data_IF_061457713067
#
_entry.id   IF_061457713067
#
_cell.length_a   1.000
_cell.length_b   1.000
_cell.length_c   1.000
_cell.angle_alpha   90.00
_cell.angle_beta   90.00
_cell.angle_gamma   90.00
#
_symmetry.space_group_name_H-M   'P 1'
#
loop_
_entity.id
_entity.type
_entity.pdbx_description
1 polymer ?
#
# COMPACT_ATOMS: atom_id res chain seq x y z
N UNK A 1 -12.65 -26.28 1.59
CA UNK A 1 -11.59 -26.28 0.69
C UNK A 1 -10.49 -25.36 1.55
N UNK A 2 -9.21 -25.42 1.48
CA UNK A 2 -8.49 -24.51 2.27
C UNK A 2 -8.82 -23.42 1.30
N UNK A 3 -8.77 -21.79 2.19
CA UNK A 3 -8.38 -20.92 1.61
C UNK A 3 -7.46 -20.58 0.68
N UNK A 4 -7.21 -19.52 -0.33
CA UNK A 4 -6.72 -19.64 -1.50
C UNK A 4 -7.19 -18.35 -2.29
N UNK A 5 -6.63 -17.01 -1.79
CA UNK A 5 -6.83 -15.75 -2.17
C UNK A 5 -4.81 -15.19 -2.95
N UNK A 6 -5.63 -14.25 -3.93
CA UNK A 6 -4.31 -13.46 -4.38
C UNK A 6 -4.62 -11.85 -4.46
N UNK A 7 -3.17 -11.29 -4.86
CA UNK A 7 -2.76 -10.05 -4.93
C UNK A 7 -2.48 -10.39 -6.52
N UNK A 8 -3.09 -9.38 -7.24
CA UNK A 8 -3.49 -9.56 -8.76
C UNK A 8 -2.66 -8.41 -9.31
N UNK A 9 -1.51 -7.22 -9.30
CA UNK A 9 -1.43 -6.44 -9.59
C UNK A 9 -0.67 -6.32 -11.26
N UNK A 10 -1.20 -5.68 -11.86
CA UNK A 10 -0.40 -4.67 -13.05
C UNK A 10 0.81 -4.62 -13.16
N UNK A 11 2.05 -4.91 -13.61
CA UNK A 11 2.90 -3.94 -13.26
C UNK A 11 3.08 -3.26 -14.53
N UNK A 12 1.98 -2.19 -14.93
CA UNK A 12 2.26 -1.17 -15.31
C UNK A 12 2.85 0.41 -14.62
N UNK A 13 3.04 0.20 -13.77
CA UNK A 13 3.77 1.29 -12.41
C UNK A 13 3.71 0.57 -11.32
N UNK A 14 4.41 1.31 -9.94
CA UNK A 14 4.88 1.25 -8.98
C UNK A 14 3.93 0.86 -8.14
N UNK A 15 4.18 0.36 -6.78
CA UNK A 15 2.96 0.19 -5.56
C UNK A 15 2.50 1.46 -5.16
N UNK A 16 1.48 1.45 -4.63
CA UNK A 16 1.48 2.92 -3.71
C UNK A 16 0.09 2.59 -2.70
N UNK A 17 -0.23 3.11 -1.53
CA UNK A 17 -0.81 2.74 -0.55
C UNK A 17 -2.25 1.95 -0.94
N UNK A 18 -2.37 2.69 -1.95
CA UNK A 18 -4.26 1.90 -2.29
C UNK A 18 -3.87 0.26 -2.75
N UNK A 19 -2.83 -0.11 -3.29
CA UNK A 19 -2.83 -1.59 -4.09
C UNK A 19 -2.32 -2.31 -2.70
N UNK A 20 -0.71 -1.61 -2.05
CA UNK A 20 -0.62 -2.30 -1.19
C UNK A 20 -1.72 -2.72 0.33
N UNK A 21 -2.98 -1.98 0.59
CA UNK A 21 -4.23 -2.41 1.05
C UNK A 21 -4.74 -3.33 0.73
N UNK A 22 -5.05 -3.39 -0.60
CA UNK A 22 -5.71 -5.16 -1.21
C UNK A 22 -4.53 -6.08 -0.81
N UNK A 23 -3.15 -5.94 -0.98
CA UNK A 23 -2.37 -7.06 -0.74
C UNK A 23 -2.07 -7.48 0.76
N UNK A 24 -2.14 -6.15 1.29
CA UNK A 24 -1.76 -6.79 2.84
C UNK A 24 -3.30 -7.31 3.91
N UNK A 25 -4.53 -6.75 3.13
CA UNK A 25 -5.69 -7.58 3.13
C UNK A 25 -6.05 -9.01 2.89
N UNK A 26 -5.38 -9.10 1.76
CA UNK A 26 -5.47 -10.66 1.26
C UNK A 26 -4.13 -11.39 2.46
N UNK A 27 -3.10 -11.43 2.37
CA UNK A 27 -2.60 -11.58 2.74
C UNK A 27 -2.39 -12.02 4.90
N UNK A 28 -3.41 -10.73 5.17
CA UNK A 28 -3.84 -11.27 6.28
C UNK A 28 -5.02 -12.13 6.65
N UNK A 29 -5.79 -11.83 5.73
CA UNK A 29 -6.67 -13.00 5.70
C UNK A 29 -6.09 -14.65 5.38
N UNK A 30 -5.51 -14.99 4.28
CA UNK A 30 -4.89 -15.84 4.24
C UNK A 30 -4.11 -16.61 5.50
N UNK A 31 -3.79 -15.69 6.11
CA UNK A 31 -2.32 -16.01 7.67
C UNK A 31 -3.35 -16.35 8.38
N UNK A 32 -4.63 -15.32 8.37
CA UNK A 32 -5.68 -16.20 9.62
C UNK A 32 -6.55 -17.51 9.38
N UNK A 33 -6.85 -17.72 8.42
CA UNK A 33 -6.87 -18.88 7.84
C UNK A 33 -6.45 -19.92 7.54
N UNK A 34 -5.24 -19.90 7.62
CA UNK A 34 -3.80 -20.98 7.14
C UNK A 34 -3.84 -21.61 6.02
N UNK A 35 -4.47 -19.94 5.11
CA UNK A 35 -4.66 -20.55 4.04
C UNK A 35 -3.16 -20.14 2.77
N UNK A 36 -3.93 -19.99 1.91
CA UNK A 36 -2.61 -19.56 0.19
C UNK A 36 -2.71 -18.63 -0.06
N UNK A 37 -1.43 -17.44 0.26
CA UNK A 37 -1.69 -16.02 -0.01
C UNK A 37 -0.68 -16.33 -1.91
N UNK A 38 -1.45 -16.22 -3.00
CA UNK A 38 -0.66 -16.12 -4.11
C UNK A 38 -0.68 -14.54 -4.56
N UNK A 39 0.87 -14.50 -5.95
CA UNK A 39 0.46 -13.18 -6.30
C UNK A 39 0.66 -13.49 -7.46
N UNK A 40 -0.19 -12.87 -8.41
CA UNK A 40 0.20 -12.82 -9.92
C UNK A 40 -0.01 -11.71 -10.41
N UNK A 41 1.01 -11.44 -11.86
CA UNK A 41 0.90 -10.71 -12.04
C UNK A 41 0.43 -10.27 -13.55
N UNK A 42 -0.57 -9.84 -13.73
CA UNK A 42 -1.82 -9.54 -14.42
C UNK A 42 -1.07 -8.13 -15.69
N UNK A 43 -0.22 -8.95 -16.65
CA UNK A 43 0.50 -8.18 -17.52
C UNK A 43 0.11 -8.58 -18.58
N UNK A 44 -0.96 -8.87 -19.02
CA UNK A 44 -1.68 -8.89 -20.19
C UNK A 44 -1.66 -7.70 -21.06
N UNK A 45 -1.54 -6.71 -20.95
CA UNK A 45 -1.07 -5.38 -21.13
C UNK A 45 0.54 -5.44 -21.60
N UNK A 46 1.30 -5.73 -22.57
CA UNK A 46 2.80 -5.95 -22.81
C UNK A 46 3.24 -4.56 -23.09
N UNK A 47 2.59 -3.33 -23.52
CA UNK A 47 3.06 -2.38 -24.06
C UNK A 47 3.09 -1.48 -22.66
N UNK A 48 2.18 -1.72 -22.06
CA UNK A 48 2.63 -0.83 -20.28
C UNK A 48 3.06 -1.84 -18.87
N UNK A 49 3.28 -3.05 -19.43
CA UNK A 49 3.75 -4.04 -18.52
C UNK A 49 5.43 -3.84 -18.56
N UNK A 50 6.06 -4.05 -17.75
CA UNK A 50 7.89 -4.13 -18.05
C UNK A 50 8.21 -5.08 -16.56
N UNK A 51 9.52 -5.24 -17.01
CA UNK A 51 10.19 -6.33 -15.79
C UNK A 51 10.71 -5.43 -14.62
N UNK A 52 10.49 -4.66 -15.12
CA UNK A 52 11.38 -3.11 -13.77
C UNK A 52 9.98 -3.01 -12.72
N UNK A 53 9.09 -3.36 -13.23
CA UNK A 53 7.76 -2.80 -12.51
C UNK A 53 7.57 -3.63 -11.62
N UNK A 54 7.67 -5.49 -12.83
CA UNK A 54 7.15 -6.83 -12.17
C UNK A 54 8.18 -6.77 -10.78
N UNK A 55 9.17 -6.42 -10.94
CA UNK A 55 10.17 -6.81 -10.10
C UNK A 55 10.07 -5.60 -8.49
N UNK A 56 10.10 -4.45 -9.00
CA UNK A 56 9.26 -3.25 -7.74
C UNK A 56 8.50 -3.77 -7.07
N UNK A 57 7.53 -4.49 -7.53
CA UNK A 57 6.27 -5.23 -6.96
C UNK A 57 6.80 -6.19 -5.62
N UNK A 58 7.66 -6.77 -6.36
CA UNK A 58 8.44 -8.27 -5.31
C UNK A 58 9.07 -7.54 -4.33
N UNK A 59 9.72 -6.86 -4.60
CA UNK A 59 10.50 -5.57 -3.66
C UNK A 59 9.89 -5.10 -2.56
N UNK A 60 8.78 -4.43 -3.16
CA UNK A 60 8.08 -3.70 -2.44
C UNK A 60 7.29 -4.67 -1.49
N UNK A 61 6.72 -5.64 -1.73
CA UNK A 61 5.98 -6.61 -0.95
C UNK A 61 6.98 -7.49 -0.01
N UNK A 62 8.45 -8.14 -0.58
CA UNK A 62 9.26 -8.64 0.60
C UNK A 62 10.13 -7.55 1.54
N UNK A 63 9.54 -6.17 1.29
CA UNK A 63 9.95 -4.93 1.98
C UNK A 63 8.57 -5.46 3.42
N UNK A 64 7.55 -5.30 2.79
CA UNK A 64 6.61 -4.95 3.58
C UNK A 64 6.42 -6.39 4.54
N UNK A 65 6.90 -7.56 4.54
CA UNK A 65 7.03 -8.85 4.97
C UNK A 65 6.04 -9.58 4.31
N UNK A 66 5.05 -9.77 3.14
CA UNK A 66 4.26 -9.98 2.66
C UNK A 66 4.39 -11.39 1.36
N UNK A 67 4.92 -12.47 2.45
CA UNK A 67 5.99 -13.41 1.28
C UNK A 67 4.24 -14.32 0.97
N UNK A 68 4.47 -14.61 -0.66
CA UNK A 68 3.89 -15.68 -1.22
C UNK A 68 4.04 -17.00 -1.06
N UNK A 69 2.93 -17.99 -1.54
CA UNK A 69 3.55 -19.18 -1.54
C UNK A 69 3.38 -19.73 -2.99
N UNK A 70 3.14 -18.92 -4.26
CA UNK A 70 2.93 -19.18 -5.42
C UNK A 70 3.25 -17.70 -6.18
N UNK A 71 3.65 -17.67 -7.53
CA UNK A 71 3.90 -16.76 -8.50
C UNK A 71 3.53 -16.85 -9.66
N UNK A 72 2.54 -16.25 -10.58
CA UNK A 72 2.08 -16.70 -11.24
C UNK A 72 2.10 -15.46 -12.60
N UNK A 73 2.50 -15.56 -14.01
CA UNK A 73 1.74 -14.46 -14.93
C UNK A 73 1.21 -14.71 -16.11
N UNK A 74 -0.04 -13.57 -16.23
CA UNK A 74 -0.98 -13.91 -17.04
C UNK A 74 0.02 -14.01 -18.51
N UNK A 75 0.80 -13.25 -18.96
CA UNK A 75 1.06 -13.77 -20.42
C UNK A 75 1.92 -14.84 -20.70
N UNK A 76 2.24 -15.74 -19.42
CA UNK A 76 2.77 -17.13 -19.50
C UNK A 76 1.46 -18.01 -20.31
N UNK A 77 0.16 -17.65 -19.79
CA UNK A 77 -1.19 -18.24 -19.77
C UNK A 77 -2.01 -17.93 -21.00
N UNK A 78 -1.54 -17.53 -22.13
CA UNK A 78 -2.26 -17.57 -23.49
C UNK A 78 -3.08 -18.68 -23.68
N UNK A 79 -2.48 -19.34 -24.04
CA UNK A 79 -2.72 -21.25 -24.38
C UNK A 79 -4.41 -21.41 -23.62
N UNK A 80 -4.65 -20.99 -21.83
CA UNK A 80 -5.87 -21.28 -21.26
C UNK A 80 -6.63 -19.86 -21.40
N UNK A 81 -6.15 -18.93 -21.68
CA UNK A 81 -7.27 -17.91 -21.95
C UNK A 81 -7.92 -17.97 -23.52
N UNK A 82 -7.12 -18.74 -24.50
CA UNK A 82 -7.65 -19.30 -26.20
C UNK A 82 -8.30 -20.34 -25.86
N UNK A 83 -8.28 -21.36 -25.06
CA UNK A 83 -8.98 -22.44 -24.39
C UNK A 83 -10.69 -22.51 -24.32
N UNK A 84 -10.28 -21.30 -23.22
CA UNK A 84 -11.28 -20.89 -22.22
C UNK A 84 -12.76 -19.65 -23.21
N UNK A 85 -11.81 -19.03 -24.19
CA UNK A 85 -12.26 -18.58 -25.03
C UNK A 85 -12.98 -19.10 -26.48
N UNK A 86 -12.49 -20.59 -27.07
CA UNK A 86 -12.51 -21.66 -27.96
C UNK A 86 -14.38 -22.35 -27.00
N UNK A 87 -14.65 -22.47 -25.48
CA UNK A 87 -15.30 -23.01 -25.21
C UNK A 87 -16.29 -22.08 -25.41
N UNK A 88 -16.05 -20.68 -24.59
CA UNK A 88 -17.49 -20.31 -24.57
C UNK A 88 -17.72 -19.38 -26.02
N UNK A 89 -17.07 -19.70 -27.55
CA UNK A 89 -17.39 -19.24 -28.80
C UNK A 89 -18.30 -20.75 -29.04
N UNK A 90 -17.75 -21.82 -28.48
CA UNK A 90 -18.49 -23.21 -28.83
C UNK A 90 -19.92 -23.14 -28.64
N UNK A 91 -20.68 -22.39 -27.17
CA UNK A 91 -21.27 -22.31 -26.56
C UNK A 91 -21.89 -20.92 -26.77
N UNK A 92 -21.55 -20.32 -27.54
CA UNK A 92 -22.53 -19.44 -28.49
C UNK A 92 -21.97 -18.01 -27.42
N UNK A 93 -21.47 -18.24 -25.99
CA UNK A 93 -21.21 -17.21 -25.06
C UNK A 93 -20.66 -15.82 -25.48
N UNK A 94 -19.79 -16.36 -26.82
CA UNK A 94 -18.46 -15.16 -27.44
C UNK A 94 -18.83 -15.02 -28.85
N UNK A 95 -19.21 -13.78 -29.02
CA UNK A 95 -19.24 -13.63 -30.45
C UNK A 95 -17.99 -12.06 -30.84
N UNK A 96 -17.88 -12.30 -32.03
CA UNK A 96 -17.63 -11.30 -32.68
C UNK A 96 -17.68 -10.19 -33.35
N UNK A 97 -17.07 -8.69 -33.00
CA UNK A 97 -17.92 -7.54 -33.22
C UNK A 97 -16.57 -6.44 -34.06
N UNK A 98 -17.07 -6.33 -34.97
CA UNK A 98 -16.11 -5.49 -35.78
C UNK A 98 -16.54 -3.99 -35.95
N UNK A 99 -16.90 -3.82 -35.13
CA UNK A 99 -17.07 -1.99 -34.79
C UNK A 99 -16.26 -1.38 -34.69
N UNK A 100 -15.26 -0.19 -34.71
CA UNK A 100 -14.61 0.75 -34.85
C UNK A 100 -14.70 1.29 -33.43
N UNK A 101 -13.80 2.04 -32.49
CA UNK A 101 -13.71 2.76 -31.46
C UNK A 101 -14.42 3.89 -31.82
N UNK A 102 -14.36 4.58 -32.79
CA UNK A 102 -15.17 5.52 -33.41
C UNK A 102 -16.20 5.52 -33.82
N UNK A 103 -16.78 4.43 -34.19
CA UNK A 103 -17.91 3.92 -34.95
C UNK A 103 -18.80 3.51 -33.15
N UNK A 104 -18.07 3.05 -32.24
CA UNK A 104 -18.99 2.85 -31.04
C UNK A 104 -18.88 4.26 -29.97
N UNK A 105 -18.03 4.86 -30.57
CA UNK A 105 -17.98 6.04 -29.78
C UNK A 105 -19.30 7.54 -29.98
N UNK A 106 -19.14 7.64 -31.83
CA UNK A 106 -20.43 8.22 -32.00
C UNK A 106 -21.97 7.16 -31.65
N UNK A 107 -21.79 6.19 -31.73
CA UNK A 107 -22.87 4.95 -31.34
C UNK A 107 -23.33 5.82 -29.89
N UNK A 108 -22.59 5.88 -28.69
CA UNK A 108 -22.54 5.59 -27.87
C UNK A 108 -23.31 7.76 -27.32
N UNK A 109 -22.80 8.34 -28.23
CA UNK A 109 -23.05 10.12 -28.16
C UNK A 109 -24.60 10.21 -28.91
N UNK A 110 -24.68 9.24 -29.89
CA UNK A 110 -26.41 9.34 -30.66
C UNK A 110 -27.22 8.89 -28.64
N UNK A 111 -26.87 8.15 -28.56
CA UNK A 111 -27.86 7.43 -27.15
C UNK A 111 -28.02 8.44 -26.14
N UNK A 112 -26.75 9.04 -26.17
CA UNK A 112 -26.77 9.71 -25.11
C UNK A 112 -27.61 11.10 -25.48
N UNK A 113 -27.65 11.32 -26.61
CA UNK A 113 -28.25 12.97 -26.93
C UNK A 113 -29.68 12.23 -27.28
N UNK A 114 -30.43 10.86 -26.87
CA UNK A 114 -31.33 10.74 -26.55
C UNK A 114 -32.08 10.44 -25.82
N UNK A 115 -31.06 10.70 -24.53
CA UNK A 115 -30.97 10.59 -23.08
C UNK A 115 -31.46 9.48 -22.70
N UNK A 116 -30.86 7.88 -23.93
CA UNK A 116 -30.74 6.48 -23.44
C UNK A 116 -29.43 6.09 -22.81
N UNK A 117 -29.43 5.23 -21.89
CA UNK A 117 -27.95 4.79 -21.71
C UNK A 117 -27.30 4.04 -23.05
N UNK A 118 -25.65 4.11 -22.75
CA UNK A 118 -24.87 4.11 -24.09
C UNK A 118 -24.71 2.55 -23.96
N UNK A 119 -25.63 1.71 -23.86
CA UNK A 119 -25.74 0.13 -23.99
C UNK A 119 -25.13 -0.11 -25.06
N UNK A 120 -24.43 -0.81 -25.75
CA UNK A 120 -24.38 -1.64 -27.00
C UNK A 120 -25.29 -2.51 -27.34
N UNK A 121 -26.00 -2.71 -28.47
CA UNK A 121 -27.16 -2.71 -28.96
C UNK A 121 -26.97 -3.95 -29.86
N UNK A 122 -26.04 -5.12 -29.47
CA UNK A 122 -25.29 -6.26 -30.56
C UNK A 122 -25.60 -6.44 -31.45
N UNK A 123 -25.13 -5.65 -32.28
CA UNK A 123 -25.56 -4.98 -33.57
C UNK A 123 -24.07 -6.79 -33.68
N UNK A 124 -23.52 -6.54 -33.49
CA UNK A 124 -22.35 -8.30 -34.08
C UNK A 124 -23.09 -9.13 -33.86
N UNK A 125 -24.07 -9.89 -33.57
CA UNK A 125 -25.25 -10.93 -33.59
C UNK A 125 -26.02 -11.03 -34.42
N UNK A 126 -26.24 -9.84 -35.11
CA UNK A 126 -27.05 -9.54 -36.18
C UNK A 126 -26.27 -9.56 -37.66
N UNK A 127 -25.04 -9.84 -37.96
CA UNK A 127 -24.15 -9.95 -38.78
C UNK A 127 -24.23 -11.39 -39.00
N UNK A 128 -24.78 -12.01 -40.22
CA UNK A 128 -24.88 -13.06 -40.42
C UNK A 128 -23.06 -13.37 -41.75
N UNK A 129 -23.20 -15.26 -41.83
CA UNK A 129 -21.69 -14.96 -42.30
C UNK A 129 -20.94 -14.40 -43.41
N UNK A 130 -22.09 -14.29 -44.30
CA UNK A 130 -21.72 -13.15 -45.78
C UNK A 130 -20.84 -11.59 -45.10
N UNK A 131 -21.87 -11.03 -44.41
CA UNK A 131 -21.35 -9.90 -43.29
C UNK A 131 -20.45 -9.88 -42.88
N UNK A 132 -19.80 -11.12 -42.04
CA UNK A 132 -18.62 -11.07 -41.20
C UNK A 132 -17.32 -11.14 -42.33
N UNK A 133 -17.61 -11.92 -43.38
CA UNK A 133 -16.63 -12.41 -44.57
C UNK A 133 -16.42 -11.13 -45.50
N UNK A 134 -17.40 -9.93 -45.26
CA UNK A 134 -17.61 -8.63 -45.95
C UNK A 134 -16.47 -8.09 -45.22
N UNK A 135 -16.51 -7.72 -43.93
CA UNK A 135 -16.17 -6.98 -43.15
C UNK A 135 -14.80 -7.49 -43.12
N UNK A 136 -13.73 -8.85 -43.10
CA UNK A 136 -13.40 -9.17 -43.00
C UNK A 136 -12.26 -8.91 -44.45
N UNK A 137 -12.71 -9.22 -45.54
CA UNK A 137 -12.27 -8.71 -46.47
C UNK A 137 -11.87 -6.89 -47.13
N UNK A 138 -12.19 -6.50 -46.23
CA UNK A 138 -12.09 -4.83 -46.02
C UNK A 138 -11.08 -4.62 -45.31
N UNK A 139 -10.71 -6.00 -44.22
CA UNK A 139 -9.29 -6.01 -43.83
C UNK A 139 -10.02 -5.35 -42.15
N UNK A 140 -10.72 -5.24 -41.58
CA UNK A 140 -11.49 -5.49 -40.61
C UNK A 140 -10.83 -6.96 -39.39
N UNK A 141 -10.51 -6.63 -38.42
CA UNK A 141 -10.15 -7.72 -37.44
C UNK A 141 -11.48 -7.70 -36.17
N UNK A 142 -12.22 -8.64 -35.82
CA UNK A 142 -13.10 -8.63 -34.62
C UNK A 142 -12.39 -8.64 -33.60
N UNK A 143 -13.38 -8.04 -32.56
CA UNK A 143 -13.20 -7.57 -31.23
C UNK A 143 -14.10 -8.53 -30.82
N UNK A 144 -13.93 -9.14 -29.38
CA UNK A 144 -14.80 -10.15 -29.25
C UNK A 144 -15.26 -10.25 -27.99
N UNK A 145 -17.31 -10.02 -27.97
CA UNK A 145 -17.76 -9.73 -26.53
C UNK A 145 -18.38 -10.71 -25.82
N UNK A 146 -18.30 -11.06 -24.74
CA UNK A 146 -19.10 -12.00 -23.87
C UNK A 146 -20.22 -11.70 -23.92
N UNK A 147 -21.23 -12.52 -24.43
CA UNK A 147 -23.02 -12.16 -24.22
C UNK A 147 -23.29 -12.23 -22.61
N UNK A 148 -24.31 -11.50 -22.34
CA UNK A 148 -24.62 -11.60 -20.50
C UNK A 148 -25.93 -12.00 -21.20
N UNK A 149 -26.07 -13.19 -20.16
CA UNK A 149 -27.38 -13.87 -19.81
C UNK A 149 -28.05 -13.03 -19.45
N UNK A 150 -29.01 -12.18 -20.16
CA UNK A 150 -29.78 -11.33 -19.73
C UNK A 150 -30.76 -10.67 -20.60
N UNK A 151 -31.19 -11.77 -21.82
CA UNK A 151 -32.29 -12.00 -22.89
C UNK A 151 -32.76 -13.20 -22.75
N UNK A 152 -34.11 -13.24 -23.12
CA UNK A 152 -35.21 -14.60 -22.94
C UNK A 152 -34.98 -14.63 -24.14
N UNK A 153 -33.78 -15.15 -24.62
CA UNK A 153 -34.16 -15.93 -26.14
C UNK A 153 -33.50 -14.92 -27.45
N UNK A 154 -33.72 -13.81 -26.68
CA UNK A 154 -34.31 -12.11 -27.73
C UNK A 154 -32.56 -11.53 -28.12
N UNK A 155 -32.26 -10.21 -28.83
CA UNK A 155 -31.33 -9.50 -28.90
C UNK A 155 -31.44 -8.56 -27.78
N UNK A 156 -32.85 -8.08 -27.42
CA UNK A 156 -32.92 -7.08 -25.99
C UNK A 156 -32.64 -7.08 -25.01
N UNK A 157 -31.72 -7.06 -24.07
CA UNK A 157 -31.41 -6.65 -23.03
C UNK A 157 -33.06 -6.40 -22.03
N UNK A 158 -32.83 -7.45 -21.13
CA UNK A 158 -34.08 -7.32 -20.12
C UNK A 158 -33.22 -7.13 -18.66
N UNK A 159 -34.22 -5.98 -17.76
CA UNK A 159 -33.57 -6.53 -16.49
C UNK A 159 -33.49 -7.30 -15.91
N UNK A 160 -31.93 -8.12 -15.38
CA UNK A 160 -31.35 -8.98 -14.91
C UNK A 160 -30.41 -8.74 -14.08
N UNK A 161 -30.85 -9.16 -12.81
CA UNK A 161 -30.17 -9.27 -11.40
C UNK A 161 -29.47 -10.28 -11.47
N UNK A 162 -28.43 -9.71 -11.04
CA UNK A 162 -27.07 -10.78 -10.74
C UNK A 162 -27.28 -10.29 -9.30
N UNK A 163 -26.96 -11.59 -8.33
CA UNK A 163 -27.40 -10.75 -6.58
C UNK A 163 -25.72 -12.02 -5.98
N UNK A 164 -25.48 -11.31 -5.22
CA UNK A 164 -24.26 -12.10 -4.21
C UNK A 164 -23.96 -11.82 -2.95
N UNK A 165 -23.87 -12.51 -1.84
CA UNK A 165 -23.12 -11.73 -0.19
C UNK A 165 -21.98 -11.91 -0.51
N UNK A 166 -21.31 -10.03 -0.20
CA UNK A 166 -20.24 -9.38 -0.44
C UNK A 166 -19.60 -9.67 1.28
N UNK A 167 -18.61 -10.19 1.45
CA UNK A 167 -18.45 -10.45 2.73
C UNK A 167 -18.01 -9.15 3.53
N UNK A 168 -18.02 -7.92 3.17
CA UNK A 168 -17.84 -7.15 3.87
C UNK A 168 -18.69 -6.10 3.57
N UNK A 169 -19.16 -6.01 2.55
CA UNK A 169 -20.48 -5.46 1.94
C UNK A 169 -22.10 -5.70 2.33
N UNK A 170 -22.20 -6.95 2.71
CA UNK A 170 -23.34 -7.94 2.71
C UNK A 170 -23.83 -8.41 1.27
N UNK A 171 -25.44 -8.19 1.51
CA UNK A 171 -26.24 -8.69 0.01
C UNK A 171 -25.59 -7.39 -1.04
N UNK A 172 -25.79 -8.08 -2.16
CA UNK A 172 -25.17 -6.99 -3.29
C UNK A 172 -25.89 -7.46 -4.36
N UNK A 173 -26.03 -6.47 -5.74
CA UNK A 173 -26.89 -6.40 -6.72
C UNK A 173 -26.17 -6.02 -7.72
N UNK A 174 -26.42 -6.17 -9.05
CA UNK A 174 -26.14 -5.76 -10.47
C UNK A 174 -27.05 -5.88 -11.45
N UNK A 175 -28.02 -4.82 -11.89
CA UNK A 175 -28.22 -5.08 -12.67
C UNK A 175 -27.81 -5.29 -14.52
N UNK A 176 -27.59 -6.71 -14.70
CA UNK A 176 -26.87 -6.91 -15.80
C UNK A 176 -27.68 -6.53 -17.29
N UNK A 177 -28.82 -6.34 -17.07
CA UNK A 177 -29.75 -5.98 -18.15
C UNK A 177 -29.18 -4.35 -18.06
N UNK A 178 -29.19 -3.92 -17.77
CA UNK A 178 -28.30 -2.48 -17.72
C UNK A 178 -26.77 -2.23 -18.40
N UNK A 179 -26.21 -3.47 -18.84
CA UNK A 179 -24.83 -3.41 -18.78
C UNK A 179 -24.73 -3.38 -20.37
N UNK A 180 -23.26 -3.01 -21.05
CA UNK A 180 -23.28 -3.59 -21.90
C UNK A 180 -22.38 -5.01 -22.14
N UNK A 181 -22.76 -6.14 -23.31
CA UNK A 181 -21.58 -7.37 -23.28
C UNK A 181 -20.19 -6.73 -23.39
N UNK A 182 -19.38 -7.18 -22.09
CA UNK A 182 -18.03 -6.51 -22.14
C UNK A 182 -17.30 -7.02 -23.21
N UNK A 183 -16.10 -6.23 -23.89
CA UNK A 183 -15.34 -6.37 -24.66
C UNK A 183 -14.25 -7.67 -24.09
N UNK A 184 -13.73 -8.75 -24.61
CA UNK A 184 -12.92 -9.81 -23.33
C UNK A 184 -11.57 -9.88 -24.02
N UNK A 185 -12.04 -9.97 -25.79
CA UNK A 185 -10.53 -9.72 -26.78
C UNK A 185 -10.38 -8.53 -27.62
N UNK A 186 -9.56 -8.07 -27.88
CA UNK A 186 -9.23 -7.04 -28.73
C UNK A 186 -9.15 -7.23 -29.98
N UNK A 187 -9.21 -6.34 -31.01
CA UNK A 187 -9.06 -6.75 -32.37
C UNK A 187 -7.28 -7.06 -32.71
N UNK A 188 -6.00 -6.66 -31.75
CA UNK A 188 -5.29 -7.52 -31.97
C UNK A 188 -5.07 -9.01 -31.05
N UNK A 189 -6.47 -9.26 -30.73
CA UNK A 189 -6.17 -10.67 -29.99
C UNK A 189 -5.68 -10.56 -29.05
N UNK A 190 -5.22 -9.74 -28.00
CA UNK A 190 -4.76 -8.85 -26.79
C UNK A 190 -6.29 -9.39 -25.91
N UNK A 191 -5.93 -9.86 -25.03
CA UNK A 191 -7.01 -10.71 -23.31
C UNK A 191 -7.03 -9.44 -22.71
N UNK A 192 -8.35 -9.17 -21.98
CA UNK A 192 -9.21 -7.85 -21.20
C UNK A 192 -9.14 -8.93 -19.88
N UNK A 193 -8.61 -7.79 -19.07
CA UNK A 193 -8.62 -8.39 -17.42
C UNK A 193 -9.90 -8.79 -17.14
N UNK A 194 -10.76 -8.49 -17.83
CA UNK A 194 -12.10 -9.31 -16.84
C UNK A 194 -12.59 -10.75 -17.44
N UNK A 195 -11.47 -11.05 -18.08
CA UNK A 195 -11.47 -12.32 -18.96
C UNK A 195 -10.55 -13.46 -18.17
N UNK A 196 -9.16 -12.59 -18.39
CA UNK A 196 -8.17 -13.39 -17.94
C UNK A 196 -8.21 -13.98 -16.48
N UNK A 197 -8.14 -12.62 -15.49
CA UNK A 197 -8.41 -12.62 -14.29
C UNK A 197 -9.54 -14.02 -13.43
N UNK A 198 -10.68 -14.38 -14.25
CA UNK A 198 -11.77 -15.16 -14.34
C UNK A 198 -11.05 -16.66 -14.31
N UNK A 199 -10.29 -16.89 -15.72
CA UNK A 199 -9.77 -18.28 -15.99
C UNK A 199 -9.05 -18.46 -14.81
N UNK A 200 -7.86 -17.19 -14.95
CA UNK A 200 -6.76 -17.44 -13.60
C UNK A 200 -7.88 -18.28 -12.30
N UNK A 201 -8.56 -16.88 -11.73
CA UNK A 201 -8.84 -17.24 -10.18
C UNK A 201 -9.73 -18.97 -10.59
N UNK A 202 -10.57 -18.93 -11.35
CA UNK A 202 -11.05 -20.47 -11.59
C UNK A 202 -9.86 -21.66 -11.49
N UNK A 203 -8.38 -21.58 -11.95
CA UNK A 203 -8.15 -22.51 -12.50
C UNK A 203 -7.43 -22.40 -11.26
N UNK A 204 -6.82 -21.06 -10.89
CA UNK A 204 -6.19 -21.85 -9.08
C UNK A 204 -6.68 -21.76 -8.30
N UNK A 205 -8.23 -22.21 -7.85
CA UNK A 205 -8.93 -22.44 -7.10
C UNK A 205 -9.29 -21.36 -6.31
N UNK A 206 -8.87 -20.18 -6.12
CA UNK A 206 -9.06 -18.82 -5.70
C UNK A 206 -10.96 -18.52 -4.78
N UNK A 207 -10.71 -18.78 -3.80
CA UNK A 207 -11.84 -18.98 -2.70
C UNK A 207 -12.24 -17.71 -2.53
N UNK A 208 -11.27 -16.43 -2.66
CA UNK A 208 -12.44 -15.25 -1.87
C UNK A 208 -11.43 -14.59 -2.86
N UNK A 209 -11.94 -13.30 -3.21
CA UNK A 209 -11.75 -12.01 -3.90
C UNK A 209 -11.83 -11.10 -3.68
N UNK A 210 -10.58 -10.53 -2.67
CA UNK A 210 -10.62 -9.16 -1.81
C UNK A 210 -9.79 -8.57 -2.72
N UNK A 211 -10.97 -7.13 -3.00
CA UNK A 211 -10.62 -6.19 -3.75
C UNK A 211 -11.43 -4.50 -3.71
N UNK A 212 -11.00 -3.74 -4.25
CA UNK A 212 -11.67 -2.22 -4.29
C UNK A 212 -12.89 -2.45 -4.36
N UNK A 213 -14.06 -1.46 -4.26
CA UNK A 213 -15.22 -1.28 -4.42
C UNK A 213 -15.63 -0.76 -5.71
N UNK A 214 -14.66 -0.25 -6.62
CA UNK A 214 -14.98 0.27 -7.80
C UNK A 214 -14.66 -1.24 -8.94
N UNK A 215 -14.78 -2.04 -8.41
CA UNK A 215 -14.94 -3.56 -9.18
C UNK A 215 -16.45 -4.03 -8.60
N UNK A 216 -16.94 -3.68 -8.16
CA UNK A 216 -18.85 -4.33 -7.59
C UNK A 216 -19.33 -4.38 -9.11
N UNK A 217 -19.58 -3.39 -9.70
CA UNK A 217 -20.32 -3.38 -11.24
C UNK A 217 -19.66 -4.90 -11.89
N UNK A 218 -18.20 -4.85 -12.05
CA UNK A 218 -17.50 -6.37 -12.65
C UNK A 218 -18.00 -7.55 -12.10
N UNK A 219 -18.36 -7.30 -10.72
CA UNK A 219 -18.91 -8.85 -10.03
C UNK A 219 -19.85 -9.39 -10.92
N UNK A 220 -20.85 -8.36 -10.87
CA UNK A 220 -22.06 -9.18 -12.27
C UNK A 220 -22.11 -9.96 -13.08
N UNK A 221 -20.78 -8.89 -13.94
CA UNK A 221 -20.58 -9.93 -15.18
C UNK A 221 -19.61 -10.85 -15.05
N UNK A 222 -18.59 -10.66 -14.28
CA UNK A 222 -17.35 -11.91 -13.65
C UNK A 222 -18.41 -13.34 -13.08
N UNK A 223 -19.47 -13.02 -12.14
CA UNK A 223 -20.48 -14.02 -12.15
C UNK A 223 -20.86 -15.07 -13.01
N UNK A 224 -21.74 -14.22 -13.90
CA UNK A 224 -21.52 -14.78 -15.29
C UNK A 224 -20.76 -15.19 -15.77
N UNK A 225 -19.64 -14.80 -16.17
CA UNK A 225 -18.41 -15.61 -16.88
C UNK A 225 -17.80 -16.82 -16.04
N UNK A 226 -17.89 -16.87 -14.94
CA UNK A 226 -17.34 -18.26 -14.06
C UNK A 226 -18.69 -19.23 -14.80
N UNK A 227 -19.87 -18.95 -14.70
CA UNK A 227 -20.63 -20.06 -14.64
C UNK A 227 -20.55 -20.35 -15.85
N UNK A 228 -20.52 -19.77 -16.86
CA UNK A 228 -20.40 -19.91 -18.32
C UNK A 228 -19.35 -20.41 -18.55
N UNK A 229 -18.03 -20.49 -17.86
CA UNK A 229 -16.78 -21.39 -18.10
C UNK A 229 -17.26 -23.06 -17.20
N UNK A 230 -18.51 -23.01 -16.67
CA UNK A 230 -18.63 -23.69 -15.30
C UNK A 230 -17.84 -23.76 -14.43
N UNK A 231 -17.50 -23.20 -13.59
CA UNK A 231 -17.12 -22.82 -12.59
C UNK A 231 -17.89 -22.17 -11.08
N UNK A 232 -17.64 -22.50 -10.25
CA UNK A 232 -18.74 -21.48 -8.97
C UNK A 232 -17.74 -20.50 -8.63
N UNK A 233 -18.65 -19.35 -8.88
CA UNK A 233 -17.85 -18.25 -8.15
C UNK A 233 -17.25 -18.41 -6.90
N UNK A 234 -16.15 -17.50 -6.99
CA UNK A 234 -15.53 -17.60 -5.25
C UNK A 234 -16.23 -16.18 -4.49
N UNK A 235 -16.04 -16.34 -3.08
CA UNK A 235 -16.41 -15.15 -2.24
C UNK A 235 -16.30 -13.68 -2.76
N UNK A 236 -16.88 -13.14 -2.68
CA UNK A 236 -16.48 -11.79 -3.05
C UNK A 236 -16.30 -10.90 -1.96
N UNK A 237 -14.88 -9.92 -1.82
CA UNK A 237 -14.95 -9.04 -0.46
C UNK A 237 -14.11 -7.50 -0.97
N UNK A 238 -15.40 -6.71 -0.71
CA UNK A 238 -15.34 -5.11 -1.53
C UNK A 238 -14.91 -3.93 -0.72
N UNK A 239 -13.59 -4.25 -0.27
CA UNK A 239 -12.92 -3.02 0.47
C UNK A 239 -13.61 -1.59 -0.21
N UNK A 240 -13.40 -0.50 0.93
CA UNK A 240 -13.47 1.02 0.67
C UNK A 240 -12.12 1.09 0.14
N UNK A 241 -12.25 2.54 -1.18
CA UNK A 241 -10.93 2.84 -1.24
C UNK A 241 -10.97 4.18 -0.53
N UNK A 242 -8.91 4.45 -0.70
CA UNK A 242 -8.69 5.07 0.02
C UNK A 242 -8.61 6.63 -0.61
N UNK A 243 -8.87 7.60 -0.03
CA UNK A 243 -9.16 9.04 -0.72
C UNK A 243 -8.12 9.76 0.47
N UNK A 244 -7.63 10.90 -0.11
CA UNK A 244 -6.60 12.01 0.34
C UNK A 244 -7.60 12.13 1.71
N UNK A 245 -6.72 13.33 2.44
CA UNK A 245 -7.38 13.65 3.70
C UNK A 245 -8.30 14.85 3.32
N UNK A 246 -7.91 15.66 2.30
CA UNK A 246 -8.56 16.23 1.47
C UNK A 246 -9.97 16.06 0.72
N UNK A 247 -10.30 14.42 1.04
CA UNK A 247 -11.43 14.17 0.42
C UNK A 247 -11.18 13.79 -0.83
N UNK A 248 -10.01 13.87 -1.69
CA UNK A 248 -10.20 13.60 -3.00
C UNK A 248 -9.15 12.29 -3.11
N UNK A 249 -9.78 11.47 -4.80
CA UNK A 249 -9.37 10.37 -4.87
C UNK A 249 -7.44 10.82 -5.09
N UNK A 250 -6.55 9.56 -4.51
CA UNK A 250 -5.19 9.58 -4.32
C UNK A 250 -4.92 9.83 -5.55
N UNK A 251 -5.24 9.26 -6.81
CA UNK A 251 -4.75 9.07 -7.81
C UNK A 251 -3.86 10.30 -8.27
N UNK A 252 -4.17 11.55 -7.67
CA UNK A 252 -3.44 12.78 -8.16
C UNK A 252 -1.88 12.78 -7.03
N UNK A 253 -1.43 12.30 -6.27
CA UNK A 253 -0.68 11.74 -5.51
C UNK A 253 0.15 10.24 -5.22
N UNK A 254 -0.10 10.17 -6.29
CA UNK A 254 0.07 8.40 -6.31
C UNK A 254 1.45 8.16 -6.79
N UNK A 255 2.56 9.88 -6.82
CA UNK A 255 4.12 9.17 -6.89
C UNK A 255 4.73 9.50 -5.12
N UNK A 256 4.06 10.22 -4.57
CA UNK A 256 4.47 10.55 -3.66
C UNK A 256 4.29 9.47 -2.49
N UNK A 257 3.02 8.85 -2.63
CA UNK A 257 2.30 7.73 -2.23
C UNK A 257 3.16 6.37 -3.01
N UNK A 258 4.00 6.21 -3.13
CA UNK A 258 4.61 4.93 -3.51
C UNK A 258 5.49 4.26 -2.70
N UNK A 259 5.02 2.90 -2.65
CA UNK A 259 5.92 2.17 -1.30
C UNK A 259 7.62 2.12 -1.67
N UNK A 260 8.23 2.01 -2.80
CA UNK A 260 9.51 2.84 -2.92
C UNK A 260 9.90 3.90 -2.29
N UNK A 261 9.01 4.88 -2.40
CA UNK A 261 9.70 6.25 -1.73
C UNK A 261 9.45 6.21 -0.58
N UNK A 262 8.91 5.58 0.32
CA UNK A 262 8.34 5.67 1.99
C UNK A 262 9.81 4.78 2.10
N UNK A 263 9.81 3.53 1.82
CA UNK A 263 11.41 3.08 2.07
C UNK A 263 12.28 3.74 1.85
N UNK A 264 12.39 4.78 0.65
CA UNK A 264 13.71 5.68 0.53
C UNK A 264 13.80 6.94 2.01
N UNK A 265 12.69 7.04 1.73
CA UNK A 265 12.27 8.00 3.08
C UNK A 265 12.64 7.66 4.53
N UNK A 266 12.69 6.57 4.85
CA UNK A 266 13.15 5.30 6.52
C UNK A 266 11.91 5.07 6.32
N UNK A 267 10.88 4.86 6.08
CA UNK A 267 9.52 4.48 7.21
C UNK A 267 9.96 2.89 7.20
N UNK A 268 9.18 2.79 8.46
CA UNK A 268 9.37 1.45 8.39
C UNK A 268 8.00 0.60 8.04
N UNK A 269 8.56 -1.19 7.70
CA UNK A 269 7.46 -1.63 7.01
C UNK A 269 6.49 -2.06 7.91
N UNK A 270 6.34 -2.29 9.41
CA UNK A 270 5.34 -2.47 10.21
C UNK A 270 4.40 -1.35 10.57
N UNK A 271 4.98 -0.23 9.95
CA UNK A 271 4.36 1.40 10.30
C UNK A 271 3.43 1.50 8.64
N UNK A 272 3.86 0.98 7.67
CA UNK A 272 3.29 0.91 6.39
C UNK A 272 1.99 0.11 6.69
N UNK A 273 2.37 -1.45 6.72
CA UNK A 273 1.49 -2.42 7.07
C UNK A 273 0.45 -2.25 7.96
N UNK A 274 1.02 -1.64 9.45
CA UNK A 274 -0.15 -1.62 10.55
C UNK A 274 -1.09 -0.28 10.32
N UNK A 275 -0.98 0.46 9.56
CA UNK A 275 -1.58 1.67 9.18
C UNK A 275 -2.18 1.25 7.80
N UNK A 276 -1.83 0.54 6.60
CA UNK A 276 -3.05 0.19 5.91
C UNK A 276 -3.51 -1.20 5.98
N UNK A 277 -3.55 -1.93 7.15
CA UNK A 277 -4.73 -2.65 7.42
C UNK A 277 -5.37 -2.14 8.54
N UNK A 278 -5.64 -1.34 9.25
CA UNK A 278 -6.33 -0.50 10.33
C UNK A 278 -7.02 0.55 9.80
N UNK A 279 -6.51 1.41 8.79
CA UNK A 279 -7.53 2.28 8.33
C UNK A 279 -8.80 1.80 7.27
N UNK A 280 -10.06 2.21 8.11
CA UNK A 280 -11.23 2.21 7.61
C UNK A 280 -11.46 0.98 8.29
N UNK A 281 -11.14 0.68 9.46
CA UNK A 281 -11.47 -0.78 10.40
C UNK A 281 -12.11 -0.12 11.29
N UNK A 282 -12.91 -0.77 12.47
CA UNK A 282 -13.51 -0.60 13.36
C UNK A 282 -12.43 -0.39 14.55
N UNK A 283 -10.85 -0.96 14.41
CA UNK A 283 -10.20 -0.97 15.38
C UNK A 283 -9.39 0.51 15.40
N UNK A 284 -8.48 0.56 16.38
CA UNK A 284 -8.02 1.96 16.62
C UNK A 284 -6.72 1.60 15.70
N UNK A 285 -6.29 3.05 15.53
CA UNK A 285 -4.93 2.61 14.46
C UNK A 285 -3.43 3.27 15.14
N UNK A 286 -3.31 1.74 15.37
CA UNK A 286 -1.96 1.74 16.33
C UNK A 286 -0.75 1.21 15.67
N UNK A 287 0.83 1.21 16.16
CA UNK A 287 1.68 0.57 16.04
C UNK A 287 2.04 -1.35 16.60
N UNK A 288 1.63 -2.07 15.11
CA UNK A 288 1.98 -3.08 15.48
C UNK A 288 3.09 -4.04 15.77
N UNK A 289 4.11 -5.24 16.27
CA UNK A 289 5.18 -5.53 16.27
C UNK A 289 5.42 -6.39 15.07
N UNK A 290 4.01 -7.07 14.62
CA UNK A 290 4.28 -8.29 13.91
C UNK A 290 2.90 -8.34 12.58
N UNK A 291 3.20 -8.82 11.12
CA UNK A 291 2.28 -8.81 10.62
C UNK A 291 1.51 -10.28 11.03
N UNK A 292 1.54 -11.13 12.06
CA UNK A 292 0.91 -11.91 12.64
C UNK A 292 -0.22 -11.66 13.71
N UNK A 293 -0.10 -10.25 14.61
CA UNK A 293 -0.72 -9.60 14.90
C UNK A 293 -1.83 -8.98 14.35
N UNK A 294 -1.49 -8.03 13.29
CA UNK A 294 -2.43 -7.74 12.09
C UNK A 294 -3.12 -8.74 12.07
N UNK A 295 -3.11 -10.26 11.79
CA UNK A 295 -3.40 -11.30 11.21
C UNK A 295 -4.62 -11.54 11.90
N UNK A 296 -4.20 -11.27 13.40
CA UNK A 296 -5.25 -12.26 14.35
C UNK A 296 -6.33 -10.83 14.64
N UNK A 297 -5.93 -9.72 14.43
CA UNK A 297 -7.04 -8.94 14.71
C UNK A 297 -8.08 -8.66 12.83
N UNK A 298 -7.57 -9.42 12.09
CA UNK A 298 -8.53 -9.04 10.80
C UNK A 298 -9.67 -10.50 11.34
N UNK A 299 -10.86 -9.13 10.48
CA UNK A 299 -11.90 -9.51 10.28
C UNK A 299 -12.57 -8.63 9.11
N UNK A 300 -13.34 -9.74 8.29
CA UNK A 300 -14.48 -8.57 7.20
C UNK A 300 -15.40 -7.64 7.90
N UNK A 301 -15.99 -7.97 9.15
CA UNK A 301 -17.44 -7.01 9.69
C UNK A 301 -16.40 -5.97 10.40
N UNK A 302 -15.30 -5.84 10.59
CA UNK A 302 -14.19 -4.75 11.23
C UNK A 302 -14.17 -3.64 9.64
N UNK A 303 -14.24 -3.88 8.49
CA UNK A 303 -13.84 -3.39 7.47
C UNK A 303 -15.38 -2.52 7.47
N UNK A 304 -15.09 -1.07 7.19
CA UNK A 304 -16.03 -0.15 6.98
C UNK A 304 -16.32 -0.34 5.59
N UNK A 305 -17.74 -0.01 4.86
CA UNK A 305 -17.61 0.22 3.50
C UNK A 305 -17.36 1.90 3.30
N UNK A 306 -17.70 2.87 4.06
CA UNK A 306 -17.30 4.23 3.97
C UNK A 306 -15.73 4.27 3.46
N UNK A 307 -15.42 5.65 2.46
CA UNK A 307 -13.82 5.51 2.07
C UNK A 307 -13.15 5.88 3.54
N UNK A 308 -12.10 5.21 3.26
CA UNK A 308 -10.72 5.78 4.53
C UNK A 308 -10.13 6.83 3.97
N UNK A 309 -9.86 8.04 5.12
CA UNK A 309 -8.81 8.90 4.67
C UNK A 309 -7.09 8.91 5.16
N UNK A 310 -6.79 9.01 3.76
CA UNK A 310 -5.29 8.36 3.88
C UNK A 310 -4.47 9.71 4.12
N UNK A 311 -3.81 9.95 5.87
CA UNK A 311 -3.18 10.88 6.37
C UNK A 311 -1.75 10.50 6.45
N UNK A 312 -0.62 11.35 5.47
CA UNK A 312 0.65 11.06 6.02
C UNK A 312 1.44 11.56 7.23
N UNK A 313 0.65 12.11 7.96
CA UNK A 313 0.34 12.38 9.10
C UNK A 313 0.68 11.53 10.12
N UNK A 314 -0.52 11.23 10.35
CA UNK A 314 -0.38 10.14 10.67
C UNK A 314 -0.06 9.07 10.50
N UNK A 315 0.59 8.53 9.50
CA UNK A 315 1.38 7.58 9.08
C UNK A 315 3.05 7.77 9.82
N UNK A 316 2.87 9.25 9.52
CA UNK A 316 4.69 9.40 10.21
C UNK A 316 4.35 9.33 12.02
N UNK A 317 3.29 9.81 12.25
CA UNK A 317 3.13 9.30 14.19
C UNK A 317 3.33 7.50 14.39
N UNK A 318 2.67 6.89 13.55
CA UNK A 318 3.07 5.25 13.60
C UNK A 318 3.94 4.89 13.56
N UNK A 319 5.01 5.40 12.07
CA UNK A 319 6.24 5.30 12.26
C UNK A 319 7.30 5.55 13.22
N UNK A 320 6.86 6.56 14.20
CA UNK A 320 7.76 6.95 15.11
C UNK A 320 7.58 6.02 16.26
N UNK A 321 6.54 5.56 16.26
CA UNK A 321 5.66 4.39 17.59
C UNK A 321 6.60 3.25 17.43
N UNK A 322 6.50 2.78 15.86
CA UNK A 322 7.25 1.71 15.57
C UNK A 322 8.76 1.47 15.82
N UNK A 323 9.63 2.52 15.16
CA UNK A 323 11.01 3.15 15.78
C UNK A 323 11.03 3.12 17.30
N UNK A 324 10.35 3.61 18.51
CA UNK A 324 10.61 3.70 19.41
C UNK A 324 10.57 2.04 20.30
N UNK A 325 9.79 1.21 19.17
CA UNK A 325 9.51 -0.33 19.89
C UNK A 325 10.84 -1.42 19.95
N UNK A 326 11.41 -0.52 18.59
CA UNK A 326 13.01 -1.78 18.23
C UNK A 326 13.75 -1.92 18.90
N UNK A 327 14.25 -3.18 19.72
CA UNK A 327 15.68 -3.21 19.97
C UNK A 327 16.87 -2.70 19.72
N UNK A 328 17.92 -2.17 19.83
CA UNK A 328 19.31 -2.08 19.25
C UNK A 328 19.33 -3.40 18.05
N UNK A 329 19.67 -4.54 18.74
CA UNK A 329 19.41 -5.70 17.27
C UNK A 329 18.79 -6.23 16.66
N UNK A 330 17.33 -5.13 16.30
CA UNK A 330 17.15 -5.27 15.01
C UNK A 330 17.17 -3.96 14.20
N UNK A 331 18.11 -2.99 14.64
CA UNK A 331 18.19 -1.61 13.31
C UNK A 331 19.84 -1.59 14.19
N UNK A 332 20.47 -2.80 14.65
CA UNK A 332 21.93 -2.90 14.19
C UNK A 332 22.69 -2.60 13.42
N UNK A 333 22.57 -3.50 11.87
CA UNK A 333 23.41 -3.56 10.86
C UNK A 333 22.35 -1.82 10.26
N UNK A 334 21.35 -1.81 10.22
CA UNK A 334 20.91 -0.21 9.49
C UNK A 334 21.64 0.39 10.03
N UNK A 335 21.75 0.89 11.35
CA UNK A 335 22.48 1.59 11.87
C UNK A 335 24.08 1.91 11.28
N UNK A 336 24.53 0.90 11.65
CA UNK A 336 26.09 0.65 10.59
C UNK A 336 25.97 0.98 9.07
N UNK A 337 25.17 0.91 8.24
CA UNK A 337 25.04 1.24 7.61
C UNK A 337 24.75 2.58 6.63
N UNK A 338 24.50 3.37 7.96
CA UNK A 338 24.72 4.85 8.06
C UNK A 338 25.69 5.45 8.88
N UNK A 339 26.53 4.74 9.38
CA UNK A 339 27.61 5.41 9.80
C UNK A 339 27.37 5.44 10.96
N UNK A 340 26.40 5.21 12.07
CA UNK A 340 26.01 5.24 13.43
C UNK A 340 26.42 4.21 14.47
N UNK A 341 27.85 4.20 14.85
CA UNK A 341 27.78 3.42 15.57
C UNK A 341 28.29 2.80 17.25
N UNK A 342 26.98 3.86 17.90
CA UNK A 342 27.39 4.30 18.93
C UNK A 342 26.79 3.21 20.08
N UNK A 343 26.12 2.05 19.36
CA UNK A 343 25.89 0.91 20.09
C UNK A 343 24.51 0.85 20.93
N UNK A 344 23.85 -0.20 21.66
CA UNK A 344 22.29 -0.13 22.51
C UNK A 344 22.51 1.09 23.39
N UNK A 345 23.27 1.71 24.14
CA UNK A 345 23.40 2.22 24.81
C UNK A 345 22.92 4.35 23.85
N UNK A 346 23.58 4.25 22.92
CA UNK A 346 23.12 5.25 22.30
C UNK A 346 22.08 4.88 21.32
N UNK A 347 21.06 3.92 20.94
CA UNK A 347 19.99 3.60 20.76
C UNK A 347 19.17 3.87 21.37
N UNK A 348 18.91 3.46 22.98
CA UNK A 348 18.21 3.27 23.81
C UNK A 348 18.20 5.05 24.15
N UNK A 349 18.94 6.32 24.29
CA UNK A 349 18.75 6.97 23.94
C UNK A 349 18.16 8.29 22.91
N UNK A 350 18.48 7.79 22.27
CA UNK A 350 17.60 8.20 20.86
C UNK A 350 16.61 7.96 20.67
N UNK A 351 16.17 6.85 20.32
CA UNK A 351 15.02 6.23 19.65
C UNK A 351 13.89 6.68 19.55
N UNK A 352 13.67 7.50 21.27
CA UNK A 352 12.23 7.74 21.65
C UNK A 352 12.11 9.45 21.15
N UNK A 353 12.86 10.38 20.45
CA UNK A 353 12.50 11.24 19.67
C UNK A 353 13.16 11.37 18.20
N UNK A 354 12.97 9.79 17.56
CA UNK A 354 13.06 9.41 16.27
C UNK A 354 12.25 9.56 15.01
N UNK A 355 11.48 10.19 14.15
CA UNK A 355 10.29 10.16 13.04
C UNK A 355 11.06 9.06 12.08
N UNK A 356 12.50 9.09 11.47
CA UNK A 356 12.94 8.25 11.16
C UNK A 356 14.02 7.65 11.50
N UNK A 357 14.66 6.19 10.82
CA UNK A 357 16.09 5.78 11.41
C UNK A 357 17.04 6.86 11.33
N UNK A 358 16.88 7.86 10.45
CA UNK A 358 17.77 8.55 9.24
C UNK A 358 17.91 9.22 10.49
N UNK A 359 17.43 9.70 11.60
CA UNK A 359 17.58 11.03 12.06
C UNK A 359 18.93 10.76 13.27
N UNK A 360 18.48 9.38 13.33
CA UNK A 360 19.70 8.80 14.50
C UNK A 360 21.40 9.52 14.00
N UNK A 361 21.73 9.72 12.65
CA UNK A 361 22.88 10.30 12.26
C UNK A 361 22.97 11.13 12.94
N UNK A 362 22.15 12.25 12.63
CA UNK A 362 21.82 13.71 13.79
C UNK A 362 22.42 13.82 15.11
N UNK A 363 21.82 12.43 15.50
CA UNK A 363 21.90 12.55 17.28
C UNK A 363 23.93 12.17 17.22
N UNK A 364 23.94 11.10 16.58
CA UNK A 364 24.87 10.42 16.31
C UNK A 364 26.49 11.82 16.05
N UNK A 365 26.01 12.19 15.41
CA UNK A 365 26.80 13.54 14.82
C UNK A 365 27.10 14.48 15.95
N UNK A 366 26.03 14.83 16.68
CA UNK A 366 26.13 15.37 17.85
C UNK A 366 26.79 14.89 19.08
N UNK A 367 26.82 13.70 19.58
CA UNK A 367 27.58 12.67 20.86
C UNK A 367 28.99 12.53 19.98
N UNK A 368 29.04 12.08 18.67
CA UNK A 368 30.20 11.45 18.21
C UNK A 368 31.79 12.53 17.53
N UNK A 369 30.55 13.78 16.64
CA UNK A 369 31.15 14.86 15.87
C UNK A 369 31.71 15.70 16.49
N UNK A 370 32.04 16.99 15.85
CA UNK A 370 32.33 18.23 16.11
C UNK A 370 30.92 18.78 16.45
N UNK A 371 30.69 19.52 16.95
CA UNK A 371 29.19 20.74 16.88
C UNK A 371 29.68 21.94 17.38
N UNK A 372 29.51 22.99 16.36
CA UNK A 372 29.12 24.38 17.04
C UNK A 372 28.36 24.65 18.21
N UNK A 373 28.62 24.92 19.79
CA UNK A 373 27.55 25.37 20.61
C UNK A 373 26.78 26.12 20.41
N UNK A 374 25.95 26.57 20.83
CA UNK A 374 25.11 27.62 20.84
C UNK A 374 25.15 28.31 21.85
N UNK A 375 26.18 29.41 22.30
CA UNK A 375 26.14 29.89 23.67
C UNK A 375 25.48 30.92 23.89
N UNK A 376 24.29 31.41 24.64
CA UNK A 376 23.46 32.43 24.54
C UNK A 376 23.75 33.15 26.11
N UNK A 377 24.50 32.77 26.86
CA UNK A 377 24.72 33.07 28.18
C UNK A 377 25.88 32.25 28.14
N UNK A 378 27.33 33.29 28.29
CA UNK A 378 28.83 32.63 28.34
C UNK A 378 28.94 32.60 30.08
N UNK A 379 28.17 33.84 30.42
CA UNK A 379 28.50 33.59 32.46
C UNK A 379 27.86 32.52 32.71
N UNK A 380 26.75 31.95 32.42
CA UNK A 380 25.95 30.82 33.19
C UNK A 380 27.17 29.14 32.79
N UNK A 381 26.91 29.21 31.15
CA UNK A 381 27.68 28.17 31.18
C UNK A 381 29.28 27.66 31.33
N UNK A 382 29.90 28.63 31.51
CA UNK A 382 31.42 28.20 31.99
C UNK A 382 31.19 28.14 33.61
N UNK A 383 30.19 28.68 34.69
CA UNK A 383 29.76 28.50 35.55
C UNK A 383 29.71 26.98 35.68
N UNK A 384 28.54 26.58 34.78
CA UNK A 384 28.70 25.36 34.94
C UNK A 384 29.21 24.33 33.91
N UNK A 385 30.34 24.57 33.69
CA UNK A 385 31.21 23.75 33.22
C UNK A 385 32.74 23.40 34.74
N UNK A 386 32.60 24.54 35.03
CA UNK A 386 33.44 23.93 36.64
C UNK A 386 33.05 23.70 37.53
N UNK A 387 31.50 23.50 37.29
CA UNK A 387 30.79 22.22 38.20
C UNK A 387 30.86 20.91 37.94
N UNK A 388 30.82 20.71 36.59
CA UNK A 388 31.18 19.63 36.09
C UNK A 388 32.04 17.99 37.21
N UNK A 389 31.20 17.04 37.45
CA UNK A 389 32.28 16.20 38.19
C UNK A 389 32.99 15.46 37.46
N UNK A 390 34.07 14.91 38.00
CA UNK A 390 35.47 13.98 37.70
C UNK A 390 34.86 12.88 37.13
N UNK A 391 35.55 11.82 36.42
CA UNK A 391 35.23 10.72 35.72
C UNK A 391 35.39 9.88 36.92
N UNK A 392 35.66 8.81 36.91
CA UNK A 392 33.83 8.36 36.02
C UNK A 392 32.85 8.83 36.16
N UNK A 393 32.01 8.91 35.19
CA UNK A 393 30.29 9.19 35.14
C UNK A 393 29.70 8.03 35.50
N UNK A 394 28.51 8.18 36.39
CA UNK A 394 28.00 7.45 36.79
C UNK A 394 26.16 7.85 36.41
N UNK A 395 25.16 6.77 36.36
CA UNK A 395 23.56 7.28 36.77
C UNK A 395 23.28 8.44 37.86
N UNK A 396 24.11 8.71 38.55
CA UNK A 396 24.22 9.79 39.63
C UNK A 396 24.59 11.42 39.17
N UNK A 397 25.76 11.21 38.76
CA UNK A 397 26.25 12.28 38.25
C UNK A 397 26.18 13.21 37.35
N UNK A 398 25.07 13.77 36.73
CA UNK A 398 23.65 14.40 36.29
C UNK A 398 23.12 15.46 37.45
N UNK A 399 22.35 14.43 38.09
CA UNK A 399 21.55 14.73 39.53
C UNK A 399 22.60 15.40 40.63
N UNK A 400 23.96 15.25 40.84
CA UNK A 400 24.90 15.84 40.92
C UNK A 400 25.35 16.95 40.92
N UNK A 401 25.28 17.09 39.32
CA UNK A 401 25.88 18.31 38.79
C UNK A 401 24.67 19.29 38.33
N UNK A 402 23.25 18.93 38.35
CA UNK A 402 21.73 19.66 38.21
C UNK A 402 21.81 20.88 39.28
N UNK A 403 22.51 19.87 40.79
CA UNK A 403 22.02 20.22 42.05
C UNK A 403 23.04 21.10 42.37
N UNK A 404 24.46 21.08 41.44
CA UNK A 404 25.33 22.21 42.35
C UNK A 404 25.12 23.13 41.31
N UNK A 405 24.49 23.13 40.25
CA UNK A 405 24.34 24.47 39.32
C UNK A 405 23.22 25.43 40.34
N UNK A 406 22.18 24.55 40.83
CA UNK A 406 20.80 25.73 41.19
C UNK A 406 21.65 25.86 42.55
N UNK A 407 22.10 25.65 42.92
CA UNK A 407 22.51 25.70 44.28
C UNK A 407 23.57 27.20 43.92
N UNK A 408 24.47 27.47 42.87
CA UNK A 408 25.39 28.27 42.65
C UNK A 408 24.69 29.45 41.98
N UNK A 409 23.54 29.14 40.83
CA UNK A 409 22.80 30.36 40.57
C UNK A 409 21.38 30.66 40.43
N UNK A 410 21.05 29.86 41.72
CA UNK A 410 19.46 29.88 42.08
C UNK A 410 18.77 29.68 40.67
N UNK A 411 19.02 29.07 39.50
CA UNK A 411 17.95 28.93 38.56
C UNK A 411 17.83 27.27 37.93
N UNK A 412 16.31 27.58 37.77
CA UNK A 412 15.44 26.74 37.60
C UNK A 412 14.37 26.58 36.36
N UNK A 413 14.04 25.31 35.92
CA UNK A 413 13.16 24.91 34.70
C UNK A 413 13.86 25.48 33.84
N UNK A 414 13.44 26.21 32.73
CA UNK A 414 13.68 26.19 30.91
C UNK A 414 15.02 27.31 31.45
N UNK A 415 15.19 28.14 32.17
CA UNK A 415 16.25 29.59 32.26
C UNK A 415 17.61 28.06 32.92
N UNK A 416 17.27 27.13 33.03
CA UNK A 416 18.49 26.41 33.59
C UNK A 416 19.09 24.61 32.30
N UNK A 417 18.12 24.80 32.33
CA UNK A 417 18.47 23.49 30.98
C UNK A 417 18.15 23.78 29.52
N UNK A 418 17.67 24.77 29.19
CA UNK A 418 17.44 25.50 27.82
C UNK A 418 18.82 25.84 27.49
N UNK A 419 19.76 27.15 27.96
CA UNK A 419 21.33 26.90 27.80
C UNK A 419 22.06 25.96 27.77
N UNK A 420 21.68 24.88 28.74
CA UNK A 420 22.72 23.77 28.86
C UNK A 420 22.35 23.23 27.58
N UNK A 421 21.38 22.78 27.33
CA UNK A 421 21.06 21.93 26.48
C UNK A 421 21.30 22.35 24.82
N UNK A 422 21.47 24.15 24.67
CA UNK A 422 21.98 24.83 23.65
C UNK A 422 23.57 24.40 23.14
N UNK A 423 24.34 24.73 24.41
CA UNK A 423 25.66 24.50 24.78
C UNK A 423 25.73 23.15 24.22
N UNK A 424 25.39 22.48 24.66
CA UNK A 424 25.39 20.60 24.77
C UNK A 424 25.48 19.93 23.48
N UNK A 425 24.29 20.50 22.61
CA UNK A 425 23.81 19.79 21.51
C UNK A 425 23.68 20.66 20.08
N UNK A 426 23.90 22.11 20.80
CA UNK A 426 23.45 22.97 19.70
C UNK A 426 21.78 22.87 19.10
N UNK A 427 20.91 22.04 20.41
CA UNK A 427 19.61 21.79 19.71
C UNK A 427 18.35 22.49 20.57
N UNK A 428 17.37 23.30 20.13
CA UNK A 428 16.54 23.36 21.10
C UNK A 428 15.66 22.05 21.48
N UNK A 429 15.25 21.45 20.84
CA UNK A 429 14.61 19.71 21.56
C UNK A 429 15.68 18.49 21.30
N UNK A 430 15.21 17.37 21.84
CA UNK A 430 15.45 16.31 21.55
C UNK A 430 15.77 15.53 22.99
N UNK A 431 16.77 14.04 22.68
CA UNK A 431 16.70 13.61 23.62
C UNK A 431 17.14 13.90 25.26
N UNK A 432 16.58 13.56 26.29
CA UNK A 432 17.43 13.96 27.43
C UNK A 432 18.57 14.12 27.71
N UNK A 433 18.40 15.10 27.89
CA UNK A 433 20.48 15.60 28.16
C UNK A 433 21.15 14.68 29.48
N UNK A 434 20.32 14.34 30.33
CA UNK A 434 21.39 13.37 31.26
C UNK A 434 21.37 11.86 30.43
N UNK A 435 21.03 11.38 29.64
CA UNK A 435 21.32 10.07 28.90
C UNK A 435 22.22 10.19 27.99
N UNK A 436 22.36 12.08 27.09
CA UNK A 436 22.69 12.21 26.23
C UNK A 436 24.77 12.43 26.86
N UNK A 437 24.24 13.09 28.06
CA UNK A 437 25.78 13.78 28.70
C UNK A 437 26.64 12.31 29.06
N UNK A 438 26.07 11.14 29.39
CA UNK A 438 27.28 10.07 29.44
C UNK A 438 27.78 9.73 28.45
N UNK A 439 26.67 9.89 27.43
CA UNK A 439 27.42 9.57 26.06
C UNK A 439 28.78 10.83 25.47
N UNK A 440 28.27 12.08 25.82
CA UNK A 440 29.53 12.66 25.16
C UNK A 440 30.56 12.64 26.13
N UNK A 441 30.33 12.28 27.36
CA UNK A 441 32.24 12.72 28.02
C UNK A 441 32.26 13.87 28.63
N UNK A 442 32.83 13.97 29.76
CA UNK A 442 33.39 14.82 30.29
C UNK A 442 34.51 16.02 29.10
N UNK A 443 35.23 16.02 28.93
CA UNK A 443 36.03 16.85 28.07
C UNK A 443 35.01 17.38 26.78
N UNK A 444 34.08 16.62 25.85
CA UNK A 444 33.22 17.57 25.08
C UNK A 444 32.21 18.28 25.91
N UNK A 445 31.78 18.22 26.70
CA UNK A 445 30.59 18.39 27.72
C UNK A 445 30.93 19.88 28.30
N UNK A 446 32.62 19.74 29.07
CA UNK A 446 33.11 21.03 29.18
C UNK A 446 33.90 21.87 28.13
N UNK A 447 34.20 21.46 26.78
CA UNK A 447 34.59 22.17 25.92
C UNK A 447 33.45 23.33 25.28
N UNK A 448 32.09 22.22 25.13
CA UNK A 448 31.02 22.78 24.65
C UNK A 448 30.39 24.54 25.40
N UNK A 449 30.76 23.58 26.83
CA UNK A 449 30.19 24.64 27.86
C UNK A 449 30.95 26.05 27.31
N UNK A 450 32.00 25.97 27.06
CA UNK A 450 33.08 26.94 26.99
C UNK A 450 33.11 27.65 25.58
N UNK A 451 32.26 27.20 24.76
CA UNK A 451 32.18 27.31 23.72
C UNK A 451 32.43 27.08 22.50
N UNK A 452 33.91 26.10 22.64
CA UNK A 452 34.34 25.23 21.66
C UNK A 452 33.83 24.73 20.86
N UNK A 453 34.41 24.64 19.76
CA UNK A 453 33.95 23.70 18.76
C UNK A 453 34.36 22.10 18.91
N UNK A 454 33.75 21.18 19.41
CA UNK A 454 34.49 19.68 20.03
C UNK A 454 33.27 18.96 19.50
#
# INVERSE_FOLDING_TARGET
MPVTVRFAPSPTGRLHVGNVRTAILNWLFAKRSAGTFMLRMDDTDMQRSTEAFAQGIREDLQWLGLNWALEERQSARIDRYEAAAAKLRGQGRLYPCYETEDELQRRRQRQLARGLPPIYDRTGLKLDDAGRERLESDGRKPHWRFRLDNSEGGLEPLPTIVSWNDAIRGDQTVDVGSLSDPVVIRADGSFLYTFTSIVDDAEFGITHVIRGDDHITNTGVQTQLFEALGFEPPIFAHHSLLIGADGQALSKRLGALAIENMRKDGMEPMAVASYTALIGTSDPIEAHDSLEELAALFAFEKISTAPARFDLTELSHINARCLHRLSYAQVSERLEALGVTGGADFWDAVRGNLSVLGDAKTWWAIVAGEINPVVEDAEFTQKAAVLLPEEPWDDTTWDVWIAAIKAATGRKGRALFHPLRLALTGMEDGPELKVLMGLLGRARAEGRLHGRTC
#
